data_IF_115289946569
#
_entry.id   IF_115289946569
#
_cell.length_a   1.000
_cell.length_b   1.000
_cell.length_c   1.000
_cell.angle_alpha   90.00
_cell.angle_beta   90.00
_cell.angle_gamma   90.00
#
_symmetry.space_group_name_H-M   'P 1'
#
loop_
_entity.id
_entity.type
_entity.pdbx_description
1 polymer ?
#
# COMPACT_ATOMS: atom_id res chain seq x y z
N UNK A 1 -1.44 32.62 28.52
CA UNK A 1 -1.72 30.75 28.70
C UNK A 1 -2.66 31.15 28.60
N UNK A 2 -3.50 30.59 27.02
CA UNK A 2 -4.63 30.22 27.01
C UNK A 2 -5.07 30.03 25.88
N UNK A 3 -4.09 30.07 24.37
CA UNK A 3 -4.24 29.49 23.08
C UNK A 3 -4.46 28.14 22.89
N UNK A 4 -3.67 27.30 23.99
CA UNK A 4 -2.96 25.57 23.62
C UNK A 4 -4.87 24.72 23.95
N UNK A 5 -5.46 25.39 25.00
CA UNK A 5 -6.50 24.62 24.80
C UNK A 5 -7.60 24.21 23.35
N UNK A 6 -7.22 25.02 22.85
CA UNK A 6 -8.48 25.15 21.27
C UNK A 6 -7.55 24.27 20.42
N UNK A 7 -6.58 23.99 20.14
CA UNK A 7 -5.54 23.50 19.33
C UNK A 7 -6.35 21.69 19.64
N UNK A 8 -5.88 21.53 20.96
CA UNK A 8 -6.21 20.32 21.54
C UNK A 8 -8.05 19.65 21.11
N UNK A 9 -9.26 20.44 20.84
CA UNK A 9 -10.12 20.00 20.70
C UNK A 9 -10.44 19.43 19.22
N UNK A 10 -9.41 20.78 18.25
CA UNK A 10 -9.74 20.06 16.59
C UNK A 10 -8.79 18.82 16.58
N UNK A 11 -8.09 18.63 17.11
CA UNK A 11 -7.14 17.04 16.50
C UNK A 11 -7.62 16.15 16.84
N UNK A 12 -9.39 15.74 18.03
CA UNK A 12 -9.64 14.89 18.45
C UNK A 12 -10.89 14.70 17.30
N UNK A 13 -11.57 15.70 16.96
CA UNK A 13 -12.71 15.98 15.54
C UNK A 13 -12.01 14.96 14.16
N UNK A 14 -10.87 15.68 13.63
CA UNK A 14 -10.18 15.07 12.64
C UNK A 14 -9.67 13.51 12.81
N UNK A 15 -9.65 13.08 14.13
CA UNK A 15 -9.36 11.68 14.43
C UNK A 15 -10.19 10.99 14.29
N UNK A 16 -11.52 11.15 14.48
CA UNK A 16 -12.94 10.46 13.85
C UNK A 16 -13.10 10.42 13.08
N UNK A 17 -12.37 11.32 11.40
CA UNK A 17 -13.17 11.17 10.03
C UNK A 17 -12.56 10.42 9.42
N UNK A 18 -11.04 9.69 9.97
CA UNK A 18 -10.37 8.96 9.16
C UNK A 18 -10.34 7.33 9.68
N UNK A 19 -11.41 7.12 10.30
CA UNK A 19 -11.91 6.02 11.18
C UNK A 19 -12.81 4.81 9.35
N UNK A 20 -12.98 5.66 8.77
CA UNK A 20 -13.56 5.00 7.10
C UNK A 20 -12.38 4.35 6.65
N UNK A 21 -12.61 3.11 7.36
CA UNK A 21 -11.46 2.16 6.82
C UNK A 21 -12.11 1.71 5.87
N UNK A 22 -10.80 1.04 4.60
CA UNK A 22 -11.64 0.81 3.30
C UNK A 22 -12.73 -0.40 3.54
N UNK A 23 -14.06 0.40 3.60
CA UNK A 23 -14.94 -0.97 3.85
C UNK A 23 -15.14 -1.14 2.69
N UNK A 24 -14.72 -1.79 1.28
CA UNK A 24 -15.03 -2.79 0.22
C UNK A 24 -16.24 -3.17 0.60
N UNK A 25 -17.32 -2.58 0.16
CA UNK A 25 -18.67 -3.71 1.01
C UNK A 25 -18.55 -4.82 -0.60
N UNK A 26 -18.65 -5.36 0.16
CA UNK A 26 -19.72 -6.97 0.42
C UNK A 26 -19.97 -7.13 -1.12
N UNK A 27 -18.91 -6.80 -2.19
CA UNK A 27 -19.34 -7.27 -3.61
C UNK A 27 -18.42 -8.34 -4.60
N UNK A 28 -17.06 -8.96 -3.64
CA UNK A 28 -15.66 -9.60 -4.31
C UNK A 28 -16.42 -10.84 -4.20
N UNK A 29 -17.35 -11.47 -3.89
CA UNK A 29 -17.72 -12.64 -4.34
C UNK A 29 -18.11 -13.01 -5.60
N UNK A 30 -19.06 -12.16 -6.37
CA UNK A 30 -19.71 -12.35 -7.58
C UNK A 30 -18.42 -11.70 -9.18
N UNK A 31 -17.25 -11.10 -8.32
CA UNK A 31 -16.08 -10.42 -9.30
C UNK A 31 -15.46 -11.42 -9.16
N UNK A 32 -15.26 -12.37 -8.09
CA UNK A 32 -14.17 -13.34 -7.82
C UNK A 32 -14.97 -14.65 -8.67
N UNK A 33 -16.10 -14.94 -8.22
CA UNK A 33 -16.87 -16.19 -9.76
C UNK A 33 -16.65 -15.88 -10.86
N UNK A 34 -16.86 -14.47 -10.84
CA UNK A 34 -16.48 -14.09 -13.29
C UNK A 34 -14.73 -14.51 -13.10
N UNK A 35 -14.22 -13.77 -11.98
CA UNK A 35 -12.45 -14.30 -12.77
C UNK A 35 -11.93 -15.64 -12.36
N UNK A 36 -12.71 -16.77 -11.52
CA UNK A 36 -12.46 -17.77 -11.39
C UNK A 36 -13.11 -18.50 -12.87
N UNK A 37 -14.04 -18.14 -13.30
CA UNK A 37 -14.60 -18.72 -14.63
C UNK A 37 -13.73 -18.33 -15.81
N UNK A 38 -13.55 -17.12 -16.23
CA UNK A 38 -12.43 -16.30 -17.39
C UNK A 38 -11.09 -17.07 -17.19
N UNK A 39 -10.49 -17.42 -16.07
CA UNK A 39 -9.83 -18.27 -15.72
C UNK A 39 -9.36 -19.92 -16.37
N UNK A 40 -10.70 -20.33 -16.26
CA UNK A 40 -10.87 -21.94 -16.80
C UNK A 40 -10.96 -21.48 -18.29
N UNK A 41 -12.22 -20.66 -18.77
CA UNK A 41 -12.21 -20.81 -20.48
C UNK A 41 -11.55 -20.02 -21.01
N UNK A 42 -10.30 -19.16 -20.22
CA UNK A 42 -8.61 -19.20 -20.82
C UNK A 42 -7.43 -19.92 -21.31
N UNK A 43 -7.69 -20.88 -19.78
CA UNK A 43 -6.75 -22.56 -20.23
C UNK A 43 -7.77 -23.63 -20.70
N UNK A 44 -9.09 -23.19 -20.91
CA UNK A 44 -9.38 -24.21 -22.11
C UNK A 44 -9.64 -25.49 -21.12
N UNK A 45 -10.10 -25.21 -19.77
CA UNK A 45 -10.93 -26.21 -18.88
C UNK A 45 -12.24 -25.58 -18.42
N UNK A 46 -12.87 -27.05 -18.32
CA UNK A 46 -13.98 -27.34 -17.80
C UNK A 46 -14.37 -27.28 -16.18
N UNK A 47 -13.12 -27.61 -15.35
CA UNK A 47 -12.85 -27.57 -14.27
C UNK A 47 -11.62 -27.53 -13.25
N UNK A 48 -11.82 -27.21 -12.07
CA UNK A 48 -9.99 -26.65 -11.69
C UNK A 48 -9.45 -28.54 -11.56
N UNK A 49 -8.43 -28.23 -11.45
CA UNK A 49 -7.50 -29.61 -11.83
C UNK A 49 -7.44 -29.64 -10.65
N UNK A 50 -7.17 -30.97 -10.19
CA UNK A 50 -6.73 -31.58 -8.52
C UNK A 50 -5.11 -31.51 -9.19
N UNK A 51 -4.35 -31.19 -7.49
CA UNK A 51 -2.68 -31.00 -7.84
C UNK A 51 -2.77 -32.75 -7.60
N UNK A 52 -1.66 -33.15 -8.45
CA UNK A 52 -1.54 -34.67 -7.96
C UNK A 52 -0.30 -34.67 -7.11
N UNK A 53 -0.69 -35.29 -6.17
CA UNK A 53 0.24 -35.63 -4.86
C UNK A 53 0.97 -34.15 -4.24
N UNK A 54 1.36 -34.41 -3.24
CA UNK A 54 2.09 -33.59 -2.59
C UNK A 54 3.15 -32.94 -3.42
N UNK A 55 3.26 -31.36 -3.16
CA UNK A 55 4.85 -30.60 -3.67
C UNK A 55 6.40 -31.54 -3.11
N UNK A 56 7.13 -31.22 -3.75
CA UNK A 56 8.67 -32.27 -2.80
C UNK A 56 8.73 -30.96 -2.28
N UNK A 57 9.18 -31.52 -1.14
CA UNK A 57 9.40 -30.70 -0.09
C UNK A 57 10.84 -29.40 0.00
N UNK A 58 11.53 -29.79 -0.82
CA UNK A 58 12.28 -28.73 -1.28
C UNK A 58 11.37 -27.11 -1.89
N UNK A 59 10.96 -27.71 -2.66
CA UNK A 59 10.07 -26.41 -3.12
C UNK A 59 8.59 -25.21 -1.98
N UNK A 60 8.06 -26.37 -0.93
CA UNK A 60 7.57 -26.17 -0.39
C UNK A 60 8.48 -25.41 1.04
N UNK A 61 9.52 -25.92 1.20
CA UNK A 61 10.40 -25.23 2.00
C UNK A 61 10.81 -23.34 1.61
N UNK A 62 11.48 -23.89 0.04
CA UNK A 62 11.13 -22.63 -0.69
C UNK A 62 10.34 -21.44 -0.86
N UNK A 63 8.75 -21.82 -0.93
CA UNK A 63 7.71 -21.29 -1.16
C UNK A 63 7.71 -20.42 0.58
N UNK A 64 7.86 -21.65 1.78
CA UNK A 64 7.84 -20.53 2.89
C UNK A 64 9.00 -19.68 3.07
N UNK A 65 10.19 -20.13 2.59
CA UNK A 65 11.72 -19.30 2.89
C UNK A 65 10.52 -17.61 2.44
N UNK A 66 10.67 -17.77 0.97
CA UNK A 66 10.11 -16.31 0.14
C UNK A 66 8.82 -15.64 0.93
N UNK A 67 7.86 -16.56 1.55
CA UNK A 67 6.65 -16.08 1.96
C UNK A 67 7.07 -15.55 3.42
N UNK A 68 8.35 -15.75 4.25
CA UNK A 68 8.63 -15.00 5.17
C UNK A 68 9.81 -13.73 5.32
N UNK A 69 10.18 -13.82 3.71
CA UNK A 69 11.00 -12.72 3.07
C UNK A 69 10.06 -11.73 2.99
N UNK A 70 8.80 -11.49 3.12
CA UNK A 70 7.56 -10.63 2.98
C UNK A 70 7.48 -9.58 4.18
N UNK A 71 8.88 -9.32 4.28
CA UNK A 71 8.87 -7.23 5.36
C UNK A 71 8.30 -6.53 4.05
N UNK A 72 7.38 -5.78 3.93
CA UNK A 72 7.12 -4.76 3.41
C UNK A 72 8.30 -3.88 3.22
N UNK A 73 9.58 -3.80 2.09
CA UNK A 73 10.13 -3.02 1.94
C UNK A 73 9.14 -1.46 1.90
N UNK A 74 9.66 -0.59 2.90
CA UNK A 74 9.14 0.53 2.86
C UNK A 74 9.42 1.11 1.31
N UNK A 75 7.98 2.10 0.38
CA UNK A 75 8.52 2.30 -0.40
C UNK A 75 9.09 3.59 -0.62
N UNK A 76 10.29 3.30 -1.19
CA UNK A 76 11.18 3.76 -1.34
C UNK A 76 11.08 5.27 -1.88
N UNK A 77 9.85 5.70 -2.85
CA UNK A 77 9.37 6.43 -3.42
C UNK A 77 9.11 7.35 -2.49
N UNK A 78 8.81 7.04 -1.29
CA UNK A 78 8.59 8.23 0.25
C UNK A 78 9.72 9.23 0.09
N UNK A 79 11.12 8.69 0.47
CA UNK A 79 12.94 9.01 0.31
C UNK A 79 12.89 10.03 -0.34
N UNK A 80 12.41 9.33 -1.39
CA UNK A 80 12.90 10.18 -2.85
C UNK A 80 11.98 11.63 -2.88
N UNK A 81 10.75 11.41 -2.72
CA UNK A 81 9.96 12.40 -2.91
C UNK A 81 9.91 13.58 -1.36
N UNK A 82 10.61 13.45 -0.38
CA UNK A 82 11.43 14.17 0.80
C UNK A 82 12.68 14.65 0.33
N UNK A 83 13.55 13.80 -0.23
CA UNK A 83 14.68 14.48 -1.11
C UNK A 83 14.43 15.76 -2.05
N UNK A 84 13.50 15.45 -3.26
CA UNK A 84 13.23 16.36 -3.88
C UNK A 84 12.64 17.79 -3.33
N UNK A 85 11.60 17.77 -2.69
CA UNK A 85 11.21 18.58 -1.70
C UNK A 85 11.64 19.16 -0.81
N UNK A 86 13.63 18.77 -0.17
CA UNK A 86 14.39 19.20 0.35
C UNK A 86 15.24 20.09 -1.19
N UNK A 87 15.37 19.71 -1.92
CA UNK A 87 16.13 20.26 -2.81
C UNK A 87 15.49 21.57 -3.28
N UNK A 88 14.04 21.24 -3.92
CA UNK A 88 13.35 23.05 -4.17
C UNK A 88 13.47 24.08 -3.06
N UNK A 89 12.95 23.48 -1.54
CA UNK A 89 13.04 24.71 -0.87
C UNK A 89 14.63 24.68 -0.27
N UNK A 90 15.38 24.18 -0.62
CA UNK A 90 16.75 25.28 -0.83
C UNK A 90 16.97 25.88 -2.11
N UNK A 91 17.12 25.55 -3.01
CA UNK A 91 17.11 26.24 -3.93
C UNK A 91 16.30 27.86 -4.27
N UNK A 92 14.16 27.45 -3.23
CA UNK A 92 13.71 28.72 -3.24
C UNK A 92 14.71 29.60 -2.15
N UNK A 93 15.07 29.40 -1.50
CA UNK A 93 16.15 29.96 -0.42
C UNK A 93 17.24 31.14 -0.65
N UNK A 94 17.98 30.24 -1.31
CA UNK A 94 19.21 30.37 -2.67
C UNK A 94 18.08 31.26 -3.34
N UNK A 95 17.55 31.69 -3.95
CA UNK A 95 17.01 32.03 -5.00
C UNK A 95 16.46 33.59 -4.39
N UNK A 96 15.98 33.50 -3.19
CA UNK A 96 15.22 34.85 -2.66
C UNK A 96 16.65 35.94 -1.65
N UNK A 97 17.40 35.01 -1.55
CA UNK A 97 18.99 35.53 -0.98
C UNK A 97 19.75 36.02 -1.89
N UNK A 98 19.80 35.61 -3.03
CA UNK A 98 20.02 36.12 -4.42
C UNK A 98 19.33 38.08 -5.18
N UNK A 99 18.47 38.12 -4.73
CA UNK A 99 17.53 39.21 -4.97
C UNK A 99 17.33 40.69 -3.55
N UNK A 100 18.20 40.40 -2.77
CA UNK A 100 18.91 41.11 -1.96
C UNK A 100 19.88 41.51 -1.96
N UNK A 101 20.82 41.80 -2.53
CA UNK A 101 22.41 42.48 -2.67
C UNK A 101 22.68 43.66 -4.07
#
# INVERSE_FOLDING_TARGET
MRAWFVVCAALVAVSRATAATSAHPHAPTARLERIKSQILAKLGLTSRPTPQGAPPRDVVRAILARAADSEPQPPQQEEHMREVIAIAHKDFRNLTFEDRN
#
